data_IF_824568980208
#
_entry.id   IF_824568980208
#
_cell.length_a   1.000
_cell.length_b   1.000
_cell.length_c   1.000
_cell.angle_alpha   90.00
_cell.angle_beta   90.00
_cell.angle_gamma   90.00
#
_symmetry.space_group_name_H-M   'P 1'
#
loop_
_entity.id
_entity.type
_entity.pdbx_description
1 polymer ?
#
# COMPACT_ATOMS: atom_id res chain seq x y z
N UNK A 1 -20.46 -11.69 -15.70
CA UNK A 1 -19.40 -12.56 -14.44
C UNK A 1 -18.62 -11.32 -15.88
N UNK A 2 -17.62 -10.40 -15.39
CA UNK A 2 -16.46 -10.12 -15.75
C UNK A 2 -15.31 -10.82 -15.01
N UNK A 3 -14.68 -12.03 -16.10
CA UNK A 3 -13.94 -13.03 -15.54
C UNK A 3 -12.45 -11.77 -15.29
N UNK A 4 -11.39 -12.27 -14.38
CA UNK A 4 -10.32 -11.28 -14.29
C UNK A 4 -9.42 -11.71 -15.54
N UNK A 5 -9.04 -10.61 -16.34
CA UNK A 5 -7.70 -10.77 -17.73
C UNK A 5 -6.51 -11.72 -16.87
N UNK A 6 -6.15 -12.31 -17.83
CA UNK A 6 -5.03 -13.27 -17.55
C UNK A 6 -3.38 -12.14 -17.05
N UNK A 7 -3.56 -10.78 -17.27
CA UNK A 7 -2.79 -10.23 -16.55
C UNK A 7 -3.15 -9.73 -15.36
N UNK A 8 -3.92 -9.45 -15.04
CA UNK A 8 -4.37 -9.61 -13.52
C UNK A 8 -4.05 -10.69 -12.72
N UNK A 9 -4.44 -11.63 -13.30
CA UNK A 9 -3.96 -13.25 -12.72
C UNK A 9 -2.42 -13.33 -12.69
N UNK A 10 -1.78 -12.54 -13.97
CA UNK A 10 -0.12 -12.41 -13.30
C UNK A 10 -0.04 -11.81 -12.91
N UNK A 11 -0.82 -10.74 -12.17
CA UNK A 11 -0.15 -9.41 -11.66
C UNK A 11 -1.11 -9.70 -10.15
N UNK A 12 -1.61 -10.49 -9.85
CA UNK A 12 -2.03 -10.84 -8.93
C UNK A 12 -1.13 -10.74 -7.46
N UNK A 13 -0.12 -11.57 -7.65
CA UNK A 13 0.68 -12.09 -6.46
C UNK A 13 1.69 -10.93 -6.30
N UNK A 14 2.17 -10.55 -6.98
CA UNK A 14 2.99 -9.36 -6.63
C UNK A 14 2.00 -7.99 -6.07
N UNK A 15 1.37 -7.83 -6.76
CA UNK A 15 -0.54 -7.07 -5.86
C UNK A 15 -0.34 -7.07 -4.76
N UNK A 16 -0.38 -8.17 -4.38
CA UNK A 16 -0.71 -8.82 -2.96
C UNK A 16 0.21 -8.78 -1.61
N UNK A 17 2.05 -9.25 -2.50
CA UNK A 17 2.91 -9.08 -1.85
C UNK A 17 3.31 -7.53 -1.57
N UNK A 18 3.08 -6.73 -2.15
CA UNK A 18 3.39 -5.37 -2.29
C UNK A 18 2.32 -4.94 -1.07
N UNK A 19 0.60 -5.29 -1.03
CA UNK A 19 0.24 -4.99 0.39
C UNK A 19 0.68 -5.27 1.32
N UNK A 20 1.12 -6.45 1.24
CA UNK A 20 1.59 -7.33 2.93
C UNK A 20 2.85 -6.24 3.28
N UNK A 21 3.55 -5.98 2.73
CA UNK A 21 4.47 -4.90 2.73
C UNK A 21 4.20 -3.57 3.36
N UNK A 22 2.91 -3.41 3.28
CA UNK A 22 2.82 -1.91 3.87
C UNK A 22 1.58 -2.43 4.85
N UNK A 23 1.22 -3.70 5.64
CA UNK A 23 -0.29 -4.17 6.18
C UNK A 23 0.74 -3.15 7.85
N UNK A 24 -0.05 -3.26 8.60
CA UNK A 24 0.00 -2.79 10.04
C UNK A 24 -0.13 -1.04 9.82
N UNK A 25 -0.32 -0.20 8.97
CA UNK A 25 -0.71 0.69 8.63
C UNK A 25 0.95 1.83 8.59
N UNK A 26 2.14 1.15 7.69
CA UNK A 26 3.06 1.92 7.49
C UNK A 26 2.66 2.90 6.43
N UNK A 27 3.95 3.57 6.99
CA UNK A 27 3.97 4.71 5.73
C UNK A 27 4.72 4.69 4.78
N UNK A 28 5.07 5.35 3.77
CA UNK A 28 5.92 4.64 2.61
C UNK A 28 6.96 5.75 2.09
N UNK A 29 7.74 5.37 1.45
CA UNK A 29 9.23 6.67 0.88
C UNK A 29 9.45 5.90 -0.34
N UNK A 30 9.67 7.05 -1.47
CA UNK A 30 10.56 6.14 -2.77
C UNK A 30 12.11 5.90 -2.60
N UNK A 31 12.43 4.82 -3.12
CA UNK A 31 14.05 4.07 -2.80
C UNK A 31 14.93 5.75 -3.55
N UNK A 32 15.49 6.08 -2.96
CA UNK A 32 16.79 7.04 -3.46
C UNK A 32 15.74 8.75 -2.40
N UNK A 33 15.06 8.56 -2.07
CA UNK A 33 14.43 9.74 -1.54
C UNK A 33 13.84 9.81 0.11
N UNK A 34 14.41 10.63 1.44
CA UNK A 34 14.45 10.52 2.38
C UNK A 34 12.26 11.08 2.52
N UNK A 35 11.94 11.58 1.75
CA UNK A 35 10.54 11.98 2.01
C UNK A 35 9.46 10.35 2.11
N UNK A 36 9.08 10.84 3.33
CA UNK A 36 8.03 10.34 3.85
C UNK A 36 6.24 10.54 3.40
N UNK A 37 5.55 9.54 2.70
CA UNK A 37 4.08 9.88 2.41
C UNK A 37 3.25 9.17 3.68
N UNK A 38 2.19 9.36 3.17
CA UNK A 38 1.36 8.87 3.77
C UNK A 38 0.77 7.59 2.80
N UNK A 39 0.06 6.55 3.27
CA UNK A 39 0.31 5.73 1.99
C UNK A 39 -1.34 5.20 2.16
N UNK A 40 -1.92 5.33 0.78
CA UNK A 40 -3.61 4.53 -0.02
C UNK A 40 -3.12 3.56 -0.76
N UNK A 41 -4.33 2.59 -0.83
CA UNK A 41 -4.84 1.72 -2.01
C UNK A 41 -5.17 2.85 -3.49
N UNK A 42 -4.57 2.32 -4.67
CA UNK A 42 -4.52 2.78 -5.52
C UNK A 42 -4.40 1.71 -6.87
N UNK A 43 -5.40 1.64 -7.80
CA UNK A 43 -5.70 0.89 -8.93
C UNK A 43 -4.28 1.38 -9.73
N UNK A 44 -4.17 0.20 -10.37
CA UNK A 44 -2.76 -0.41 -11.41
C UNK A 44 -3.16 -1.62 -12.02
N UNK A 45 -3.03 -1.52 -13.35
CA UNK A 45 -3.53 -2.23 -14.10
C UNK A 45 -4.54 -3.03 -13.50
N UNK A 46 -5.93 -2.71 -12.84
CA UNK A 46 -7.02 -3.55 -12.83
C UNK A 46 -6.65 -4.04 -11.01
N UNK A 47 -5.96 -3.88 -10.48
CA UNK A 47 -5.52 -4.44 -9.15
C UNK A 47 -5.11 -3.33 -8.43
N UNK A 48 -5.44 -3.26 -7.12
CA UNK A 48 -5.05 -2.26 -6.11
C UNK A 48 -3.49 -2.72 -5.42
N UNK A 49 -2.77 -1.50 -5.42
CA UNK A 49 -1.25 -1.75 -4.72
C UNK A 49 -1.35 -0.32 -3.85
N UNK A 50 -0.43 -0.37 -2.94
CA UNK A 50 -0.47 0.68 -2.10
C UNK A 50 0.74 1.99 -2.95
N UNK A 51 0.35 2.75 -2.46
CA UNK A 51 0.83 4.05 -3.67
C UNK A 51 0.91 5.46 -2.47
N UNK A 52 1.55 6.71 -2.65
CA UNK A 52 1.20 7.84 -1.95
C UNK A 52 0.18 8.18 -1.81
N UNK A 53 -0.36 8.57 -1.14
CA UNK A 53 -1.83 9.12 -0.91
C UNK A 53 -1.80 10.62 -1.57
N UNK A 54 -0.76 11.32 -1.64
CA UNK A 54 -0.86 12.89 -2.15
C UNK A 54 -0.70 12.45 -3.67
N UNK A 55 -0.67 11.09 -4.58
CA UNK A 55 -0.53 10.95 -6.03
C UNK A 55 0.69 11.60 -6.24
N UNK A 56 1.76 11.69 -5.67
CA UNK A 56 3.30 11.89 -6.48
C UNK A 56 3.76 11.02 -7.41
N UNK A 57 4.69 10.92 -8.20
CA UNK A 57 5.22 9.82 -8.87
C UNK A 57 4.07 8.81 -9.42
N UNK A 58 2.14 9.19 -9.47
CA UNK A 58 2.28 8.23 -10.36
C UNK A 58 1.71 7.80 -11.76
N UNK A 59 2.92 8.92 -12.33
CA UNK A 59 2.59 8.64 -14.16
C UNK A 59 3.46 7.41 -14.60
N UNK A 60 4.73 6.87 -13.42
CA UNK A 60 5.36 5.95 -14.06
C UNK A 60 5.54 5.01 -12.85
N UNK A 61 4.40 4.97 -11.94
CA UNK A 61 4.58 4.30 -10.74
C UNK A 61 5.11 2.86 -10.38
N UNK A 62 5.95 2.81 -9.97
CA UNK A 62 6.46 1.41 -9.74
C UNK A 62 6.71 1.19 -8.07
N UNK A 63 5.77 0.34 -7.83
CA UNK A 63 5.91 -0.08 -6.29
C UNK A 63 6.89 -0.75 -5.79
N UNK A 64 7.28 -1.48 -6.60
CA UNK A 64 8.67 -1.99 -6.51
C UNK A 64 9.92 -1.17 -5.49
N UNK A 65 9.87 0.29 -6.09
CA UNK A 65 10.90 0.98 -5.64
C UNK A 65 9.77 2.00 -4.13
N UNK A 66 8.52 1.85 -3.62
CA UNK A 66 8.33 2.14 -2.46
C UNK A 66 8.26 1.12 -1.34
N UNK A 67 9.05 2.19 -0.52
CA UNK A 67 9.37 0.92 0.14
C UNK A 67 8.22 1.67 1.89
N UNK A 68 8.10 0.71 2.68
CA UNK A 68 7.66 0.69 3.87
C UNK A 68 8.11 1.29 4.87
N UNK A 69 7.59 1.74 5.88
CA UNK A 69 8.62 2.83 6.82
C UNK A 69 7.41 2.67 8.10
N UNK A 70 8.41 3.04 9.41
CA UNK A 70 7.50 3.37 10.44
C UNK A 70 7.75 4.80 10.77
N UNK A 71 8.44 5.71 9.78
CA UNK A 71 8.65 6.85 10.07
C UNK A 71 7.49 7.90 9.71
N UNK A 72 7.64 8.83 10.74
CA UNK A 72 6.31 9.77 10.28
C UNK A 72 6.07 10.62 8.95
N UNK A 73 5.55 11.03 8.61
CA UNK A 73 4.96 11.76 7.46
C UNK A 73 5.85 13.13 7.14
N UNK A 74 6.93 13.24 6.44
CA UNK A 74 7.59 14.70 6.14
C UNK A 74 6.95 15.06 4.58
N UNK A 75 6.43 14.56 3.86
CA UNK A 75 6.25 15.32 2.51
C UNK A 75 5.16 16.17 3.00
N UNK A 76 5.38 17.52 2.44
CA UNK A 76 4.26 18.68 2.59
C UNK A 76 2.90 18.38 1.94
N UNK A 77 3.25 17.87 0.47
CA UNK A 77 1.61 17.52 0.09
C UNK A 77 0.63 16.47 0.72
N UNK A 78 1.01 15.49 1.03
CA UNK A 78 0.61 14.48 2.37
C UNK A 78 0.10 15.77 3.47
N UNK A 79 0.66 16.76 4.50
CA UNK A 79 0.46 17.06 5.42
C UNK A 79 -0.70 18.34 5.29
N UNK A 80 -0.34 18.83 3.85
CA UNK A 80 -1.20 20.00 3.30
C UNK A 80 -2.67 19.47 3.09
N UNK A 81 -2.59 18.05 2.31
CA UNK A 81 -4.08 17.59 2.74
C UNK A 81 -4.68 16.54 3.55
N UNK A 82 -3.95 16.42 4.86
CA UNK A 82 -4.19 16.50 5.68
C UNK A 82 -4.06 14.54 5.99
N UNK A 83 -2.76 14.21 5.22
CA UNK A 83 -2.88 12.93 4.97
C UNK A 83 -1.77 12.24 6.29
N UNK A 84 -1.91 12.23 7.68
CA UNK A 84 -0.49 11.84 8.40
C UNK A 84 0.42 11.00 8.86
N UNK A 85 -0.76 10.25 7.93
CA UNK A 85 -0.53 8.28 8.33
C UNK A 85 -1.34 7.43 7.39
N UNK A 86 -0.83 6.26 6.81
CA UNK A 86 -1.48 5.07 5.98
C UNK A 86 -2.27 5.11 6.85
N UNK A 87 -3.42 5.20 5.77
CA UNK A 87 -5.30 4.59 6.10
C UNK A 87 -5.31 2.88 5.67
N UNK A 88 -4.09 2.55 5.22
CA UNK A 88 -4.43 1.09 4.81
C UNK A 88 -4.15 0.34 5.87
N UNK A 89 -4.50 -0.31 6.07
CA UNK A 89 -4.44 -1.91 7.30
C UNK A 89 -3.48 -3.61 6.73
N UNK A 90 -4.23 -3.57 5.53
CA UNK A 90 -3.67 -4.58 4.69
C UNK A 90 -3.61 -5.80 5.89
N UNK A 91 -4.06 -6.99 4.65
CA UNK A 91 -3.40 -8.60 5.00
C UNK A 91 -5.30 -8.83 5.74
N UNK A 92 -5.77 -10.29 5.21
CA UNK A 92 -6.45 -10.92 5.97
C UNK A 92 -5.87 -11.56 7.02
N UNK A 93 -6.53 -10.52 8.13
CA UNK A 93 -6.29 -11.09 9.45
C UNK A 93 -6.94 -12.89 9.31
N UNK A 94 -6.13 -13.72 9.89
CA UNK A 94 -6.17 -14.89 10.52
C UNK A 94 -6.77 -14.53 11.46
N UNK A 95 -8.31 -14.72 11.59
CA UNK A 95 -8.64 -14.72 12.70
C UNK A 95 -8.14 -15.62 14.10
N UNK A 96 -7.94 -15.22 14.98
CA UNK A 96 -7.20 -16.30 16.09
C UNK A 96 -8.61 -16.89 16.24
N UNK A 97 -9.37 -17.99 16.08
CA UNK A 97 -9.98 -18.47 16.78
C UNK A 97 -9.11 -18.52 18.15
N UNK A 98 -10.49 -17.77 19.30
CA UNK A 98 -10.42 -18.31 20.95
C UNK A 98 -11.12 -19.80 20.73
N UNK A 99 -10.21 -20.57 20.41
CA UNK A 99 -10.64 -21.67 21.30
C UNK A 99 -10.79 -21.95 22.38
N UNK A 100 -12.25 -21.34 22.94
CA UNK A 100 -12.66 -21.74 24.20
C UNK A 100 -12.47 -22.59 24.85
N UNK A 101 -11.52 -22.83 25.96
CA UNK A 101 -11.11 -24.18 26.32
C UNK A 101 -12.43 -25.28 26.91
N UNK A 102 -12.30 -26.57 26.38
CA UNK A 102 -13.18 -27.49 27.12
C UNK A 102 -13.39 -27.64 28.35
#
# INVERSE_FOLDING_TARGET
>A
MNGMSALQEALAEPAAQARDRFAGRLNGYLEGSDVVHAVRLQGWLGLEVPAPGCHVGTGSWDFTRFKATTSPVTCGRCRSAGLLASSFTGGPHQQVLDLEGI
#
